data_IF_554925176328
#
_entry.id   IF_554925176328
#
_cell.length_a   1.000
_cell.length_b   1.000
_cell.length_c   1.000
_cell.angle_alpha   90.00
_cell.angle_beta   90.00
_cell.angle_gamma   90.00
#
_symmetry.space_group_name_H-M   'P 1'
#
loop_
_entity.id
_entity.type
_entity.pdbx_description
1 polymer ?
#
# COMPACT_ATOMS: atom_id res chain seq x y z
N UNK A 1 -5.65 -31.35 10.27
CA UNK A 1 -4.19 -30.66 9.48
C UNK A 1 -4.31 -30.86 7.68
N UNK A 2 -5.83 -31.47 6.79
CA UNK A 2 -5.86 -31.63 5.77
C UNK A 2 -6.40 -30.28 5.11
N UNK A 3 -7.17 -29.31 5.88
CA UNK A 3 -7.51 -27.62 5.86
C UNK A 3 -6.36 -26.68 5.43
N UNK A 4 -5.59 -27.36 6.36
CA UNK A 4 -4.11 -26.73 6.33
C UNK A 4 -3.82 -26.82 5.07
N UNK A 5 -3.40 -27.93 4.59
CA UNK A 5 -2.55 -28.64 3.45
C UNK A 5 -3.41 -27.97 2.35
N UNK A 6 -4.60 -28.36 2.13
CA UNK A 6 -5.54 -27.09 1.15
C UNK A 6 -4.69 -25.98 0.59
N UNK A 7 -4.93 -25.25 1.87
CA UNK A 7 -5.22 -23.54 1.87
C UNK A 7 -3.44 -23.38 1.18
N UNK A 8 -2.30 -24.24 1.59
CA UNK A 8 -1.30 -24.06 1.32
C UNK A 8 -0.85 -23.99 -0.60
N UNK A 9 -1.54 -25.05 -1.08
CA UNK A 9 -1.79 -26.10 -2.35
C UNK A 9 -1.96 -25.08 -2.99
N UNK A 10 -3.67 -24.39 -2.85
CA UNK A 10 -4.32 -23.50 -3.51
C UNK A 10 -4.84 -22.44 -3.26
N UNK A 11 -4.30 -21.41 -1.95
CA UNK A 11 -3.79 -20.07 -1.99
C UNK A 11 -3.17 -19.62 -3.04
N UNK A 12 -4.13 -18.47 -3.31
CA UNK A 12 -3.84 -17.50 -4.53
C UNK A 12 -4.08 -16.17 -4.09
N UNK A 13 -3.79 -15.29 -4.63
CA UNK A 13 -3.62 -13.73 -4.65
C UNK A 13 -4.94 -13.18 -4.95
N UNK A 14 -5.69 -12.10 -4.09
CA UNK A 14 -7.10 -11.78 -4.72
C UNK A 14 -6.24 -10.55 -5.71
N UNK A 15 -5.31 -10.35 -6.15
CA UNK A 15 -4.61 -9.20 -7.29
C UNK A 15 -4.88 -8.16 -6.34
N UNK A 16 -4.34 -7.54 -4.97
CA UNK A 16 -3.98 -6.53 -4.52
C UNK A 16 -2.84 -6.33 -4.01
N UNK A 17 -1.69 -6.44 -4.53
CA UNK A 17 -0.34 -6.05 -4.06
C UNK A 17 -0.31 -4.77 -3.72
N UNK A 18 0.16 -4.03 -2.69
CA UNK A 18 0.44 -2.80 -1.63
C UNK A 18 1.55 -2.91 -1.16
N UNK A 19 1.47 -1.61 -0.43
CA UNK A 19 1.51 -0.98 0.82
C UNK A 19 3.72 -0.65 0.34
N UNK A 20 3.70 -1.56 -0.82
CA UNK A 20 6.00 -1.36 -0.90
C UNK A 20 6.46 0.32 -0.54
N UNK A 21 5.58 1.06 -0.95
CA UNK A 21 6.16 2.37 -0.46
C UNK A 21 5.46 3.05 0.50
N UNK A 22 4.91 2.76 1.64
CA UNK A 22 4.03 2.91 2.95
C UNK A 22 4.09 4.80 2.94
N UNK A 23 2.95 4.96 3.08
CA UNK A 23 3.15 6.24 3.93
C UNK A 23 3.22 6.20 5.36
N UNK A 24 3.86 6.69 5.70
CA UNK A 24 4.25 7.08 6.86
C UNK A 24 4.95 8.17 7.91
N UNK A 25 4.78 8.73 9.40
CA UNK A 25 5.09 9.49 10.03
C UNK A 25 7.01 9.43 9.35
N UNK A 26 8.14 10.56 9.59
CA UNK A 26 8.95 10.34 9.61
C UNK A 26 9.66 9.28 10.62
N UNK A 27 9.19 9.71 11.43
CA UNK A 27 9.66 8.72 12.69
C UNK A 27 9.65 7.05 12.60
N UNK A 28 8.85 6.24 11.48
CA UNK A 28 8.79 5.41 10.90
C UNK A 28 9.72 4.94 10.18
N UNK A 29 10.44 4.00 10.24
CA UNK A 29 11.72 3.92 10.08
C UNK A 29 11.64 2.77 8.80
N UNK A 30 10.39 2.36 8.19
CA UNK A 30 9.68 1.69 6.72
C UNK A 30 8.82 3.05 6.12
N UNK A 31 8.96 4.20 6.46
CA UNK A 31 8.28 4.98 5.93
C UNK A 31 8.60 5.56 4.37
N UNK A 32 8.55 5.09 3.61
CA UNK A 32 8.68 6.35 1.87
C UNK A 32 8.19 7.13 1.61
N UNK A 33 6.93 7.41 1.97
CA UNK A 33 6.10 8.58 1.74
C UNK A 33 5.03 9.35 2.81
N UNK A 34 5.40 10.48 2.79
CA UNK A 34 4.97 11.63 3.88
C UNK A 34 3.42 11.77 3.49
N UNK A 35 2.35 11.46 4.56
CA UNK A 35 0.97 11.60 4.91
C UNK A 35 0.34 12.82 4.24
N UNK A 36 1.04 13.43 4.53
CA UNK A 36 0.12 14.94 4.48
C UNK A 36 0.55 15.85 2.89
N UNK A 37 1.61 15.29 2.72
CA UNK A 37 2.20 16.04 1.39
C UNK A 37 2.15 15.03 0.04
N UNK A 38 1.97 13.59 0.39
CA UNK A 38 2.47 13.04 -0.48
C UNK A 38 3.98 12.72 -1.15
N UNK A 39 4.55 13.70 -0.91
CA UNK A 39 5.81 13.34 -1.09
C UNK A 39 6.62 12.50 -0.65
N UNK A 40 7.42 11.73 -1.47
CA UNK A 40 8.58 10.86 -0.93
C UNK A 40 9.98 11.69 -0.38
N UNK A 41 9.69 10.76 1.02
CA UNK A 41 10.46 11.34 2.42
C UNK A 41 12.41 11.76 1.89
N UNK A 42 12.56 13.31 1.91
CA UNK A 42 14.23 13.34 1.75
C UNK A 42 13.83 13.94 0.20
N UNK A 43 12.57 13.75 -0.76
CA UNK A 43 12.56 14.06 -2.11
C UNK A 43 11.84 15.27 -2.22
N UNK A 44 12.03 16.98 -3.04
CA UNK A 44 11.09 18.04 -2.89
C UNK A 44 9.87 17.57 -4.34
N UNK A 45 10.48 16.82 -5.26
CA UNK A 45 10.02 17.17 -6.73
C UNK A 45 9.35 16.11 -6.87
N UNK A 46 9.24 14.77 -6.12
CA UNK A 46 8.76 13.33 -6.38
C UNK A 46 7.85 12.89 -5.54
N UNK A 47 6.59 12.33 -5.88
CA UNK A 47 5.46 11.38 -5.23
C UNK A 47 5.24 10.33 -5.88
N UNK A 48 4.89 8.94 -5.56
CA UNK A 48 3.79 8.20 -5.32
C UNK A 48 2.68 8.34 -5.21
N UNK A 49 2.02 7.62 -6.08
CA UNK A 49 0.63 7.76 -6.01
C UNK A 49 -0.36 6.59 -6.78
N UNK A 50 -0.19 5.62 -6.12
CA UNK A 50 -0.79 4.25 -6.47
C UNK A 50 -0.50 3.38 -5.37
N UNK A 51 -1.18 1.79 -5.50
CA UNK A 51 -1.16 1.23 -4.28
C UNK A 51 -0.28 1.25 -3.26
N UNK A 52 1.03 1.17 -4.06
CA UNK A 52 2.16 1.10 -3.11
C UNK A 52 2.53 2.09 -1.75
N UNK A 53 1.91 3.09 -1.96
CA UNK A 53 1.74 3.97 -1.34
C UNK A 53 0.78 3.53 0.13
N UNK A 54 0.43 3.03 0.59
CA UNK A 54 -1.06 2.29 1.34
C UNK A 54 -0.61 1.96 2.78
N UNK A 55 -0.64 2.42 3.52
CA UNK A 55 0.46 2.08 4.80
C UNK A 55 -0.32 0.55 5.14
N UNK A 56 -0.98 0.22 4.80
CA UNK A 56 -1.71 -1.34 4.78
C UNK A 56 -2.86 -1.51 3.71
N UNK A 57 -2.92 -2.83 3.06
CA UNK A 57 -4.12 -2.69 2.75
C UNK A 57 -5.73 -3.27 3.25
N UNK A 58 -6.25 -2.41 2.45
CA UNK A 58 -7.72 -2.24 2.57
C UNK A 58 -8.40 -3.55 2.72
N UNK A 59 -9.98 -3.25 3.57
CA UNK A 59 -10.53 -4.49 3.93
C UNK A 59 -12.00 -4.50 2.65
N UNK A 60 -11.61 -4.16 1.07
CA UNK A 60 -11.80 -4.31 0.28
C UNK A 60 -11.31 -4.34 -1.00
N UNK A 61 -11.23 -4.61 -2.37
CA UNK A 61 -10.82 -4.38 -3.18
C UNK A 61 -10.33 -2.85 -3.41
N UNK A 62 -9.02 -3.15 -4.10
CA UNK A 62 -7.88 -1.47 -4.31
C UNK A 62 -8.67 -0.39 -4.92
N UNK A 63 -9.19 -1.09 -5.97
CA UNK A 63 -9.34 -0.11 -6.87
C UNK A 63 -9.85 1.18 -6.81
N UNK A 64 -11.05 1.42 -6.00
CA UNK A 64 -11.40 2.49 -4.93
C UNK A 64 -10.28 3.55 -4.58
N UNK A 65 -9.91 2.69 -3.52
CA UNK A 65 -8.72 3.09 -2.63
C UNK A 65 -7.57 3.70 -3.50
N UNK A 66 -7.50 2.99 -4.69
CA UNK A 66 -6.19 3.71 -5.65
C UNK A 66 -6.90 4.94 -5.93
N UNK A 67 -8.30 4.89 -6.59
CA UNK A 67 -8.34 5.72 -7.23
C UNK A 67 -8.57 7.45 -6.45
N UNK A 68 -9.08 6.96 -4.90
CA UNK A 68 -8.99 8.07 -4.00
C UNK A 68 -7.41 8.79 -3.29
N UNK A 69 -6.72 7.85 -3.90
CA UNK A 69 -5.47 8.19 -3.30
C UNK A 69 -5.08 9.42 -4.58
N UNK A 70 -5.37 9.11 -5.83
CA UNK A 70 -4.95 9.79 -7.19
C UNK A 70 -5.84 10.95 -7.11
N UNK A 71 -7.02 11.11 -6.42
CA UNK A 71 -7.69 12.27 -6.59
C UNK A 71 -7.69 13.12 -5.83
N UNK A 72 -6.63 12.53 -4.42
CA UNK A 72 -5.98 13.67 -3.18
C UNK A 72 -4.74 14.22 -3.49
N UNK A 73 -4.01 13.46 -4.11
CA UNK A 73 -2.55 14.17 -4.57
C UNK A 73 -2.29 14.97 -5.33
#
# INVERSE_FOLDING_TARGET
>A
EEILDWVRKDGETALHPSCSAKMGPSSDPMAVVDPLTMKVHGMENLRVVDASAMPRTTNGNIHAPVLMLAEKA
#
